data_IF_285836061510
#
_entry.id   IF_285836061510
#
_cell.length_a   1.000
_cell.length_b   1.000
_cell.length_c   1.000
_cell.angle_alpha   90.00
_cell.angle_beta   90.00
_cell.angle_gamma   90.00
#
_symmetry.space_group_name_H-M   'P 1'
#
loop_
_entity.id
_entity.type
_entity.pdbx_description
1 polymer ?
#
# COMPACT_ATOMS: atom_id res chain seq x y z
N UNK A 1 4.12 -29.67 5.42
CA UNK A 1 2.86 -29.45 4.73
C UNK A 1 1.52 -29.92 5.36
N UNK A 2 1.48 -29.90 6.58
CA UNK A 2 0.53 -30.29 7.55
C UNK A 2 0.21 -28.67 7.95
N UNK A 3 0.60 -27.37 7.82
CA UNK A 3 0.40 -26.34 8.21
C UNK A 3 -0.79 -25.39 7.86
N UNK A 4 -0.17 -25.76 6.28
CA UNK A 4 -1.23 -25.14 5.02
C UNK A 4 -2.65 -25.23 5.12
N UNK A 5 -2.97 -26.34 5.74
CA UNK A 5 -4.18 -27.30 5.95
C UNK A 5 -5.14 -26.68 6.71
N UNK A 6 -4.59 -25.84 7.68
CA UNK A 6 -5.58 -25.23 8.64
C UNK A 6 -5.75 -23.46 8.29
N UNK A 7 -5.37 -23.19 7.55
CA UNK A 7 -5.51 -21.63 6.83
C UNK A 7 -6.71 -21.92 6.13
N UNK A 8 -6.58 -22.72 5.14
CA UNK A 8 -7.44 -22.95 3.91
C UNK A 8 -8.84 -23.58 4.23
N UNK A 9 -10.11 -23.03 5.99
CA UNK A 9 -10.32 -23.59 6.22
C UNK A 9 -11.85 -23.43 5.90
N UNK A 10 -12.04 -22.12 5.12
CA UNK A 10 -13.34 -21.71 4.27
C UNK A 10 -13.40 -21.97 2.90
N UNK A 11 -14.28 -22.09 2.38
CA UNK A 11 -14.95 -22.14 0.98
C UNK A 11 -14.35 -21.37 -0.04
N UNK A 12 -13.52 -21.63 -1.14
CA UNK A 12 -13.15 -20.40 -2.26
C UNK A 12 -14.11 -19.73 -2.74
N UNK A 13 -15.46 -19.98 -2.74
CA UNK A 13 -16.27 -18.84 -2.77
C UNK A 13 -16.50 -17.55 -1.73
N UNK A 14 -16.66 -18.03 -0.47
CA UNK A 14 -16.47 -17.07 0.79
C UNK A 14 -15.31 -16.03 0.40
N UNK A 15 -14.12 -16.52 -0.05
CA UNK A 15 -12.69 -15.98 -0.28
C UNK A 15 -12.94 -15.02 -1.48
N UNK A 16 -13.81 -15.29 -2.30
CA UNK A 16 -13.84 -15.34 -3.42
C UNK A 16 -14.88 -13.29 -2.84
N UNK A 17 -15.89 -13.69 -1.97
CA UNK A 17 -16.62 -12.35 -1.80
C UNK A 17 -15.98 -11.11 -0.90
N UNK A 18 -15.56 -11.95 -0.46
CA UNK A 18 -14.66 -11.07 0.69
C UNK A 18 -13.04 -10.15 -0.22
N UNK A 19 -12.25 -10.90 -1.17
CA UNK A 19 -11.80 -10.29 -1.85
C UNK A 19 -12.13 -9.38 -2.60
N UNK A 20 -13.78 -9.46 -3.25
CA UNK A 20 -14.48 -8.03 -4.37
C UNK A 20 -14.70 -7.15 -2.69
N UNK A 21 -14.93 -7.35 -1.77
CA UNK A 21 -15.33 -5.79 -0.50
C UNK A 21 -13.42 -5.67 -0.43
N UNK A 22 -12.72 -6.18 -0.04
CA UNK A 22 -11.68 -6.27 -0.31
C UNK A 22 -10.53 -5.16 -0.99
N UNK A 23 -11.09 -5.57 -2.68
CA UNK A 23 -10.53 -4.52 -3.59
C UNK A 23 -10.87 -3.53 -3.91
N UNK A 24 -12.37 -2.82 -3.42
CA UNK A 24 -12.84 -1.77 -3.34
C UNK A 24 -12.27 -1.27 -2.43
N UNK A 25 -12.04 -1.13 -1.27
CA UNK A 25 -11.24 -1.27 -0.35
C UNK A 25 -10.12 -0.42 -0.56
N UNK A 26 -9.08 -1.35 -0.94
CA UNK A 26 -8.09 -1.13 -1.32
C UNK A 26 -8.26 0.14 -2.59
N UNK A 27 -8.67 0.00 -3.57
CA UNK A 27 -9.18 1.21 -4.50
C UNK A 27 -8.84 2.57 -3.99
N UNK A 28 -9.62 2.83 -2.85
CA UNK A 28 -10.65 3.81 -2.08
C UNK A 28 -9.11 4.10 -0.85
N UNK A 29 -8.20 3.45 -0.89
CA UNK A 29 -7.27 4.00 0.09
C UNK A 29 -6.19 3.82 -0.94
N UNK A 30 -5.80 3.62 -2.25
CA UNK A 30 -4.78 4.12 -3.15
C UNK A 30 -5.38 5.70 -3.53
N UNK A 31 -6.63 5.88 -3.90
CA UNK A 31 -6.93 7.21 -4.02
C UNK A 31 -7.01 8.26 -2.79
N UNK A 32 -6.87 8.09 -1.60
CA UNK A 32 -6.52 8.77 -0.46
C UNK A 32 -5.37 8.63 -0.35
N UNK A 33 -4.75 7.62 -0.80
CA UNK A 33 -2.51 7.74 -0.67
C UNK A 33 -2.33 9.26 -1.58
N UNK A 34 -3.13 9.11 -2.76
CA UNK A 34 -2.77 10.00 -3.69
C UNK A 34 -3.27 11.45 -3.63
N UNK A 35 -4.29 11.88 -2.86
CA UNK A 35 -4.70 12.99 -2.30
C UNK A 35 -4.00 13.43 -1.50
N UNK A 36 -3.62 12.12 0.32
CA UNK A 36 -2.55 12.88 0.51
C UNK A 36 -1.07 12.94 0.46
N UNK A 37 -0.48 12.23 -0.98
CA UNK A 37 0.49 13.16 -1.46
C UNK A 37 0.71 14.39 -1.84
N UNK A 38 -0.62 14.72 -2.73
CA UNK A 38 -0.74 15.55 -3.09
C UNK A 38 -0.77 17.18 -2.47
N UNK A 39 -1.51 16.81 -1.34
CA UNK A 39 -1.84 17.92 -0.17
C UNK A 39 -0.72 18.17 0.36
N UNK A 40 -0.08 17.16 0.68
CA UNK A 40 1.65 16.86 1.34
C UNK A 40 2.24 17.81 0.73
N UNK A 41 2.30 17.83 -0.44
CA UNK A 41 3.19 18.38 -1.52
C UNK A 41 2.73 20.27 -1.00
N UNK A 42 1.48 20.62 -1.27
CA UNK A 42 1.46 21.74 -1.00
C UNK A 42 1.41 22.28 0.40
N UNK A 43 1.43 21.43 1.04
CA UNK A 43 2.03 21.53 2.63
C UNK A 43 2.85 21.79 2.59
N UNK A 44 4.35 21.20 1.82
CA UNK A 44 5.32 21.16 2.27
C UNK A 44 5.94 22.56 1.43
N UNK A 45 5.08 22.63 0.23
CA UNK A 45 6.02 24.07 0.15
C UNK A 45 5.06 25.71 0.56
N UNK A 46 4.31 25.44 1.15
CA UNK A 46 4.07 26.22 2.21
C UNK A 46 5.00 26.44 3.08
N UNK A 47 5.12 25.14 3.75
CA UNK A 47 6.10 25.34 5.07
C UNK A 47 7.56 25.52 4.80
N UNK A 48 7.88 24.94 3.91
CA UNK A 48 9.02 26.20 2.75
C UNK A 48 9.35 27.92 2.77
N UNK A 49 7.94 28.22 2.53
CA UNK A 49 7.81 29.64 2.67
C UNK A 49 7.37 30.20 3.88
N UNK A 50 6.91 29.72 5.48
CA UNK A 50 6.22 30.63 5.92
C UNK A 50 6.78 29.78 6.86
N UNK A 51 7.76 28.22 7.25
CA UNK A 51 8.20 27.82 8.22
C UNK A 51 6.87 27.78 9.98
N UNK A 52 5.68 27.65 9.40
CA UNK A 52 4.73 27.67 10.67
C UNK A 52 4.91 25.85 11.16
N UNK A 53 4.56 25.95 12.33
CA UNK A 53 4.72 24.84 13.56
C UNK A 53 2.94 24.08 12.57
N UNK A 54 2.59 24.94 12.48
CA UNK A 54 1.06 24.26 12.15
C UNK A 54 1.14 23.08 11.36
N UNK A 55 1.70 23.88 10.00
CA UNK A 55 1.81 22.94 8.85
C UNK A 55 2.83 21.85 9.23
N UNK A 56 3.80 22.12 9.98
CA UNK A 56 4.64 20.83 9.96
C UNK A 56 3.68 19.62 10.64
N UNK A 57 3.19 19.94 11.73
CA UNK A 57 1.84 19.21 12.19
C UNK A 57 1.28 18.62 11.19
N UNK A 58 0.46 19.16 10.50
CA UNK A 58 -0.47 18.98 9.43
C UNK A 58 0.49 17.70 8.63
N UNK A 59 1.78 17.98 7.43
CA UNK A 59 2.99 17.22 7.26
C UNK A 59 2.80 15.91 7.99
N UNK A 60 3.23 16.09 9.56
CA UNK A 60 3.45 14.71 10.12
C UNK A 60 1.96 14.01 10.65
N UNK A 61 0.73 14.30 10.21
CA UNK A 61 -0.48 13.98 10.66
C UNK A 61 -0.95 12.98 9.04
N UNK A 62 -0.09 13.58 7.79
CA UNK A 62 -0.62 13.74 6.24
C UNK A 62 1.02 11.84 6.52
N UNK A 63 1.94 11.84 7.10
CA UNK A 63 2.79 10.76 7.31
C UNK A 63 2.33 9.75 7.51
N UNK A 64 1.74 9.99 8.51
CA UNK A 64 1.52 9.01 9.88
C UNK A 64 0.09 8.16 8.91
N UNK A 65 -0.96 8.85 8.36
CA UNK A 65 -2.10 8.08 7.44
C UNK A 65 -1.38 7.54 6.35
N UNK A 66 -0.31 8.27 5.88
CA UNK A 66 0.31 6.99 4.71
C UNK A 66 1.13 5.70 5.58
N UNK A 67 1.51 5.95 6.83
CA UNK A 67 1.72 4.66 7.39
C UNK A 67 0.64 3.54 7.26
N UNK A 68 -0.59 3.95 7.84
CA UNK A 68 -2.20 3.46 8.29
C UNK A 68 -2.21 2.95 6.60
N UNK A 69 -2.16 3.83 5.71
CA UNK A 69 -2.41 3.17 4.32
C UNK A 69 -1.36 1.88 4.23
N UNK A 70 -0.52 1.78 3.62
CA UNK A 70 0.98 1.06 3.52
C UNK A 70 0.55 -0.35 4.70
N UNK A 71 0.43 0.29 5.78
CA UNK A 71 0.10 -1.48 6.91
C UNK A 71 -1.53 -2.24 6.31
N UNK A 72 -2.56 -1.22 5.69
CA UNK A 72 -3.87 -2.19 5.44
C UNK A 72 -3.18 -2.72 4.04
N UNK A 73 -2.67 -1.85 2.65
CA UNK A 73 -2.69 -2.45 1.81
C UNK A 73 -1.41 -3.62 1.78
N UNK A 74 -0.36 -3.39 2.55
CA UNK A 74 0.35 -4.66 2.88
C UNK A 74 -0.59 -6.12 3.39
N UNK A 75 -1.77 -6.07 4.56
CA UNK A 75 -2.01 -7.06 4.99
C UNK A 75 -3.07 -7.61 3.96
N UNK A 76 -3.81 -6.68 3.05
CA UNK A 76 -4.00 -7.20 2.34
C UNK A 76 -3.93 -7.95 1.19
N UNK A 77 -2.92 -7.54 0.51
CA UNK A 77 -2.02 -8.61 -0.23
C UNK A 77 -1.65 -9.58 0.40
N UNK A 78 -1.12 -9.61 1.37
CA UNK A 78 -0.86 -10.95 2.17
C UNK A 78 -2.20 -12.15 1.99
N UNK A 79 -3.47 -11.18 2.17
CA UNK A 79 -4.42 -11.99 2.23
C UNK A 79 -4.93 -12.96 0.63
N UNK A 80 -4.71 -11.72 -0.28
CA UNK A 80 -4.64 -12.29 -1.43
C UNK A 80 -3.75 -13.32 -1.98
N UNK A 81 -2.17 -12.95 -1.41
CA UNK A 81 -1.43 -14.41 -1.41
C UNK A 81 -1.81 -15.61 -0.86
N UNK A 82 -2.54 -15.47 0.10
CA UNK A 82 -3.28 -16.79 1.02
C UNK A 82 -4.08 -17.29 0.23
N UNK A 83 -5.02 -16.40 -0.42
CA UNK A 83 -6.51 -16.91 -1.10
C UNK A 83 -5.79 -17.33 -2.29
N UNK A 84 -4.54 -16.94 -3.25
CA UNK A 84 -4.01 -17.76 -4.64
C UNK A 84 -3.68 -19.38 -4.12
N UNK A 85 -3.13 -19.22 -2.89
CA UNK A 85 -2.58 -20.24 -2.61
C UNK A 85 -3.59 -21.85 -1.99
N UNK A 86 -4.88 -21.10 -1.85
CA UNK A 86 -6.13 -21.62 -1.12
C UNK A 86 -6.29 -22.10 -2.03
N UNK A 87 -6.83 -21.50 -3.39
CA UNK A 87 -8.13 -21.76 -4.58
C UNK A 87 -7.40 -22.04 -5.59
N UNK A 88 -6.42 -22.97 -5.50
CA UNK A 88 -5.96 -23.64 -6.50
C UNK A 88 -5.31 -22.52 -7.92
N UNK A 89 -4.46 -21.32 -7.05
CA UNK A 89 -4.21 -20.53 -7.84
C UNK A 89 -5.12 -19.42 -8.86
N UNK A 90 -6.44 -19.45 -8.26
CA UNK A 90 -7.54 -18.29 -8.55
C UNK A 90 -7.20 -16.71 -8.46
N UNK A 91 -7.08 -15.95 -9.23
CA UNK A 91 -6.55 -15.10 -9.29
C UNK A 91 -7.90 -13.91 -9.69
N UNK A 92 -7.73 -12.88 -8.65
CA UNK A 92 -8.71 -11.34 -9.42
C UNK A 92 -7.40 -10.43 -10.34
N UNK A 93 -8.42 -10.34 -11.50
CA UNK A 93 -8.11 -9.03 -12.26
C UNK A 93 -7.77 -8.14 -11.67
N UNK A 94 -8.99 -7.21 -11.07
CA UNK A 94 -9.36 -6.23 -10.25
C UNK A 94 -7.84 -6.32 -9.29
N UNK A 95 -7.80 -7.22 -8.65
CA UNK A 95 -6.66 -7.06 -7.60
C UNK A 95 -5.20 -7.14 -7.96
N UNK A 96 -4.96 -7.70 -8.81
CA UNK A 96 -3.32 -7.62 -9.65
C UNK A 96 -3.34 -6.56 -10.11
N UNK A 97 -4.62 -5.83 -10.79
CA UNK A 97 -4.06 -4.61 -11.50
C UNK A 97 -4.22 -3.00 -10.81
N UNK A 98 -4.83 -3.47 -9.22
CA UNK A 98 -4.15 -2.49 -8.00
C UNK A 98 -3.02 -2.98 -8.04
N UNK A 99 -2.52 -3.82 -7.80
CA UNK A 99 -1.31 -4.15 -7.17
C UNK A 99 -0.03 -3.99 -7.69
N UNK A 100 -0.48 -4.25 -9.34
CA UNK A 100 0.47 -3.79 -10.20
C UNK A 100 0.50 -1.87 -10.86
N UNK A 101 -0.87 -0.88 -10.06
CA UNK A 101 -0.57 0.35 -10.20
C UNK A 101 -0.03 0.85 -9.05
N UNK A 102 -0.09 0.12 -7.61
CA UNK A 102 0.77 0.77 -6.70
C UNK A 102 2.43 0.49 -6.48
N UNK A 103 2.97 -0.88 -7.48
CA UNK A 103 3.99 -0.69 -7.84
C UNK A 103 4.74 0.09 -8.88
N UNK A 104 3.96 0.63 -9.81
CA UNK A 104 4.13 1.02 -10.64
C UNK A 104 4.29 2.61 -10.46
N UNK A 105 3.18 2.95 -10.01
CA UNK A 105 3.07 4.33 -9.71
C UNK A 105 2.68 4.72 -8.20
N UNK A 106 1.92 4.26 -7.62
CA UNK A 106 1.44 4.92 -6.02
C UNK A 106 2.89 4.73 -5.46
N UNK A 107 3.67 3.65 -5.03
CA UNK A 107 5.02 3.54 -4.61
C UNK A 107 5.86 4.64 -4.57
N UNK A 108 5.80 5.06 -6.11
CA UNK A 108 6.98 6.08 -6.26
C UNK A 108 6.78 7.60 -6.22
N UNK A 109 5.09 7.57 -6.22
CA UNK A 109 4.78 8.86 -5.96
C UNK A 109 5.25 8.94 -4.15
N UNK A 110 4.86 8.02 -3.74
CA UNK A 110 5.23 7.90 -2.39
C UNK A 110 6.62 7.97 -2.00
N UNK A 111 7.31 7.76 -2.24
CA UNK A 111 8.70 7.31 -2.20
C UNK A 111 9.22 8.35 -2.54
N UNK A 112 8.83 9.75 -3.40
CA UNK A 112 9.31 10.77 -4.09
C UNK A 112 8.80 12.04 -3.25
N UNK A 113 7.77 11.83 -2.43
CA UNK A 113 7.23 12.74 -1.54
C UNK A 113 7.81 13.06 -0.36
N UNK A 114 7.99 11.28 0.04
CA UNK A 114 9.15 10.92 1.59
C UNK A 114 10.44 11.38 1.40
N UNK A 115 10.98 11.86 0.10
CA UNK A 115 12.22 12.04 0.00
C UNK A 115 12.65 13.49 0.21
N UNK A 116 11.23 14.10 -0.67
CA UNK A 116 11.51 15.79 -0.87
C UNK A 116 10.94 16.21 0.89
N UNK A 117 10.67 16.17 1.51
CA UNK A 117 10.03 16.27 3.42
C UNK A 117 11.41 15.93 3.98
N UNK A 118 12.14 15.04 3.88
CA UNK A 118 12.86 13.84 4.51
C UNK A 118 13.98 14.99 5.14
N UNK A 119 14.38 16.72 4.72
CA UNK A 119 14.96 17.67 5.50
C UNK A 119 14.42 18.22 6.70
N UNK A 120 12.96 17.90 6.81
CA UNK A 120 12.33 18.44 7.53
C UNK A 120 12.02 17.83 8.75
N UNK A 121 11.35 16.43 7.89
CA UNK A 121 10.71 15.11 9.22
C UNK A 121 11.50 14.06 8.59
N UNK A 122 11.80 13.48 9.51
CA UNK A 122 12.75 12.15 9.65
C UNK A 122 11.41 10.67 8.83
N UNK A 123 11.72 10.56 7.70
CA UNK A 123 11.12 9.21 7.14
C UNK A 123 11.88 8.18 6.83
N UNK A 124 13.09 8.31 7.49
CA UNK A 124 13.76 7.01 6.85
C UNK A 124 13.30 5.75 6.98
N UNK A 125 12.76 5.84 8.20
CA UNK A 125 11.77 4.43 8.56
C UNK A 125 10.91 3.95 7.68
N UNK A 126 9.78 5.32 7.37
CA UNK A 126 9.04 5.24 5.89
C UNK A 126 9.28 4.20 4.86
N UNK A 127 10.72 4.87 4.28
CA UNK A 127 11.30 5.08 3.12
C UNK A 127 11.96 2.97 3.03
N UNK A 128 12.26 3.05 4.36
CA UNK A 128 12.61 2.17 4.38
C UNK A 128 11.71 0.60 4.20
N UNK A 129 10.45 0.83 5.18
CA UNK A 129 9.17 0.03 5.33
C UNK A 129 8.64 -0.03 3.78
N UNK A 130 8.66 0.91 3.46
CA UNK A 130 8.22 1.07 1.74
C UNK A 130 8.74 0.49 0.64
N UNK A 131 10.15 0.70 0.83
CA UNK A 131 11.26 -0.33 -0.15
C UNK A 131 11.06 -2.00 0.05
N UNK A 132 10.96 -2.47 1.92
CA UNK A 132 10.64 -3.90 2.14
C UNK A 132 9.01 -4.07 1.08
N UNK A 133 7.96 -3.88 1.13
CA UNK A 133 6.72 -4.29 1.31
C UNK A 133 6.74 -4.59 -0.68
N UNK A 134 7.38 -3.34 -1.35
CA UNK A 134 7.25 -3.26 -2.81
C UNK A 134 8.43 -4.67 -2.80
N UNK A 135 9.47 -4.85 -2.28
CA UNK A 135 10.27 -5.78 -2.33
C UNK A 135 9.81 -7.46 -2.21
N UNK A 136 8.81 -7.43 -1.38
CA UNK A 136 8.13 -8.30 -0.81
C UNK A 136 6.98 -8.43 -1.93
N UNK A 137 6.46 -7.63 -2.76
CA UNK A 137 5.06 -8.34 -3.15
C UNK A 137 5.76 -8.58 -4.62
N UNK A 138 6.76 -7.83 -5.30
CA UNK A 138 7.75 -8.22 -6.37
C UNK A 138 8.72 -9.68 -6.55
N UNK A 139 8.59 -9.77 -5.22
CA UNK A 139 9.77 -11.99 -4.83
C UNK A 139 8.39 -12.41 -4.58
N UNK A 140 6.82 -12.46 -4.34
CA UNK A 140 6.02 -13.01 -4.53
C UNK A 140 5.68 -13.85 -5.61
N UNK A 141 5.84 -15.03 -5.37
CA UNK A 141 5.62 -15.95 -6.86
C UNK A 141 4.38 -15.75 -7.29
N UNK A 142 3.08 -15.94 -6.28
CA UNK A 142 1.95 -15.24 -6.82
C UNK A 142 1.55 -14.45 -7.68
N UNK A 143 2.53 -13.30 -7.82
CA UNK A 143 2.10 -12.00 -7.80
C UNK A 143 2.87 -11.71 -9.39
N UNK A 144 3.30 -13.12 -10.36
CA UNK A 144 4.35 -12.72 -11.57
C UNK A 144 2.60 -12.14 -12.77
N UNK A 145 3.38 -10.61 -12.38
CA UNK A 145 2.58 -10.05 -13.55
C UNK A 145 2.93 -9.88 -15.09
N UNK A 146 3.17 -9.89 -15.85
CA UNK A 146 3.23 -10.62 -17.22
C UNK A 146 2.58 -8.75 -17.37
N UNK A 147 4.02 -8.14 -17.38
CA UNK A 147 3.61 -6.77 -17.78
C UNK A 147 4.28 -7.10 -19.52
#
# INVERSE_FOLDING_TARGET
MKFLRKKCEDSCETYSIILEQNSERIAQLMQEQISLINNGNVAHNSYLSDKKEETLNELNEIINRLREIRNVISSEVDKYSDFIECCDNKKSDDVELLIAYYLEAGSRKEEEFLKSISNEIDTKEDLVNLRSLIMRIKGNENFKFIL
#
